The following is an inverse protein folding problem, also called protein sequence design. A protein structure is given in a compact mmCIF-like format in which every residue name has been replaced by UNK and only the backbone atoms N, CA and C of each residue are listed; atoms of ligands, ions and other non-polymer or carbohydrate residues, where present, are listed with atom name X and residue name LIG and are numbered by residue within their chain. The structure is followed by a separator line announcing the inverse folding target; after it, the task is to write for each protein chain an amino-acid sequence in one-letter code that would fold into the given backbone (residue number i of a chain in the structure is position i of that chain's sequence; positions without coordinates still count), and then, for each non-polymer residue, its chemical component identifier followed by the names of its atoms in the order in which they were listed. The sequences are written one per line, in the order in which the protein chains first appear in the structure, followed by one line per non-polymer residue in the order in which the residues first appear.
data_IF_311866222651
#
_entry.id   IF_311866222651
#
_cell.length_a   1.000
_cell.length_b   1.000
_cell.length_c   1.000
_cell.angle_alpha   90.00
_cell.angle_beta   90.00
_cell.angle_gamma   90.00
#
_symmetry.space_group_name_H-M   'P 1'
#
loop_
_entity.id
_entity.type
_entity.pdbx_description
1 polymer ?
#
# COMPACT_ATOMS: atom_id res chain seq x y z
N UNK A 1 24.61 6.67 -6.08
CA UNK A 1 24.96 6.36 -4.46
C UNK A 1 23.50 7.06 -4.01
N UNK A 2 23.55 8.25 -4.17
CA UNK A 2 21.77 8.64 -3.46
C UNK A 2 20.39 7.92 -3.89
N UNK A 3 20.52 7.05 -5.15
CA UNK A 3 19.36 6.66 -5.27
C UNK A 3 18.97 5.46 -4.13
N UNK A 4 19.96 4.21 -4.61
CA UNK A 4 20.49 3.44 -3.47
C UNK A 4 20.01 3.62 -1.94
N UNK A 5 20.55 4.59 -1.31
CA UNK A 5 20.32 4.86 0.10
C UNK A 5 18.28 5.45 -0.03
N UNK A 6 18.03 6.00 -0.55
CA UNK A 6 16.47 6.32 -0.79
C UNK A 6 15.46 5.34 -1.05
N UNK A 7 16.03 4.22 -1.49
CA UNK A 7 15.33 3.35 -1.46
C UNK A 7 15.46 2.23 -0.23
N UNK A 8 16.70 2.35 0.71
CA UNK A 8 16.79 1.88 1.59
C UNK A 8 15.91 2.20 2.88
N UNK A 9 15.56 3.50 2.61
CA UNK A 9 15.40 4.53 3.98
C UNK A 9 13.92 4.10 3.56
N UNK A 10 13.03 4.50 2.42
CA UNK A 10 11.95 4.35 2.09
C UNK A 10 11.40 2.50 2.41
N UNK A 11 12.39 1.81 2.25
CA UNK A 11 11.95 0.15 2.55
C UNK A 11 11.93 0.31 4.59
N UNK A 12 12.80 0.51 4.78
CA UNK A 12 12.63 0.68 6.03
C UNK A 12 11.59 1.40 6.84
N UNK A 13 11.64 2.57 6.19
CA UNK A 13 10.53 3.55 6.83
C UNK A 13 9.19 3.06 7.26
N UNK A 14 8.80 2.63 5.55
CA UNK A 14 7.55 1.69 5.49
C UNK A 14 7.21 0.50 6.57
N UNK A 15 8.42 -0.32 6.80
CA UNK A 15 8.28 -0.99 7.34
C UNK A 15 8.25 -0.87 8.61
N UNK A 16 8.83 0.39 9.75
CA UNK A 16 8.56 1.24 10.81
C UNK A 16 7.24 1.28 10.64
N UNK A 17 6.46 2.41 9.97
CA UNK A 17 5.40 2.61 10.09
C UNK A 17 4.38 1.17 10.24
N UNK A 18 4.65 0.65 9.53
CA UNK A 18 3.61 -1.16 9.71
C UNK A 18 4.00 -0.85 11.21
N UNK A 19 4.74 -1.57 11.58
CA UNK A 19 4.88 -1.97 13.11
C UNK A 19 4.49 -0.96 13.76
N UNK A 20 4.73 0.34 13.57
CA UNK A 20 4.17 1.34 14.59
C UNK A 20 3.01 1.57 14.48
N UNK A 21 2.33 1.28 13.37
CA UNK A 21 0.57 1.58 13.28
C UNK A 21 0.13 0.64 13.99
N UNK A 22 0.19 -1.18 14.01
CA UNK A 22 0.29 -2.16 14.63
C UNK A 22 -0.21 -2.12 15.89
N UNK A 23 1.25 -1.47 16.54
CA UNK A 23 1.31 -1.43 17.67
C UNK A 23 0.09 -0.11 18.64
N UNK A 24 0.22 1.10 17.62
CA UNK A 24 -0.52 1.92 17.95
C UNK A 24 -2.21 1.88 18.02
N UNK A 25 -2.58 1.47 16.81
CA UNK A 25 -4.04 0.71 17.22
C UNK A 25 -4.44 -0.67 17.41
N UNK A 26 -3.90 -1.20 17.94
CA UNK A 26 -4.13 -2.23 19.09
C UNK A 26 -4.33 -3.70 18.09
N UNK A 27 -4.26 -3.26 17.43
CA UNK A 27 -4.23 -4.84 15.93
C UNK A 27 -3.64 -5.98 16.57
N UNK A 28 -2.76 -6.36 17.39
CA UNK A 28 -2.24 -7.43 17.50
C UNK A 28 -3.14 -8.02 19.10
N UNK A 29 -3.95 -7.23 19.78
CA UNK A 29 -4.52 -7.54 20.64
C UNK A 29 -5.67 -7.98 20.11
N UNK A 30 -6.59 -8.12 18.73
CA UNK A 30 -7.44 -8.21 17.84
C UNK A 30 -7.11 -9.37 16.88
N UNK A 31 -6.27 -9.32 16.85
CA UNK A 31 -5.69 -10.64 16.12
C UNK A 31 -5.75 -11.68 16.97
N UNK A 32 -5.19 -11.52 18.05
CA UNK A 32 -5.70 -12.66 19.38
C UNK A 32 -7.05 -13.04 19.84
N UNK A 33 -8.04 -12.37 19.69
CA UNK A 33 -8.94 -11.98 20.32
C UNK A 33 -10.25 -12.72 18.83
N UNK A 34 -9.23 -13.74 17.67
CA UNK A 34 -10.18 -14.39 16.64
C UNK A 34 -10.65 -13.74 15.72
N UNK A 35 -10.87 -12.42 15.59
CA UNK A 35 -10.88 -11.45 14.48
C UNK A 35 -10.29 -12.06 13.62
N UNK A 36 -11.10 -12.51 12.47
CA UNK A 36 -10.55 -12.96 11.07
C UNK A 36 -9.57 -11.97 10.24
N UNK A 37 -8.96 -11.22 10.81
CA UNK A 37 -7.85 -10.21 10.35
C UNK A 37 -7.13 -10.52 9.93
N UNK A 38 -6.25 -11.64 9.87
CA UNK A 38 -5.11 -12.01 8.78
C UNK A 38 -6.07 -12.81 7.12
N UNK A 39 -7.07 -13.04 7.76
CA UNK A 39 -7.52 -14.27 6.13
C UNK A 39 -7.84 -13.10 5.49
N UNK A 40 -8.22 -12.10 5.52
CA UNK A 40 -8.21 -10.86 4.81
C UNK A 40 -7.12 -10.19 4.10
N UNK A 41 -6.34 -9.93 5.04
CA UNK A 41 -4.80 -9.70 4.71
C UNK A 41 -4.08 -10.49 3.53
N UNK A 42 -4.15 -11.73 3.60
CA UNK A 42 -3.60 -12.77 3.03
C UNK A 42 -4.36 -12.25 1.75
N UNK A 43 -5.89 -12.76 1.52
CA UNK A 43 -6.69 -12.14 0.35
C UNK A 43 -6.22 -11.16 -0.41
N UNK A 44 -6.10 -9.96 0.15
CA UNK A 44 -6.04 -9.12 -0.06
C UNK A 44 -4.66 -8.74 -0.78
N UNK A 45 -3.88 -9.18 -0.07
CA UNK A 45 -2.13 -9.45 -0.48
C UNK A 45 -1.91 -10.41 -1.95
N UNK A 46 -2.92 -11.34 -1.98
CA UNK A 46 -2.21 -12.52 -2.94
C UNK A 46 -2.89 -11.82 -4.09
N UNK A 47 -4.88 -11.28 -3.99
CA UNK A 47 -5.48 -10.67 -5.25
C UNK A 47 -4.60 -9.10 -6.04
N UNK A 48 -3.74 -8.49 -4.81
CA UNK A 48 -3.04 -7.51 -5.43
C UNK A 48 -1.66 -7.35 -6.20
N UNK A 49 -0.80 -8.89 -5.86
CA UNK A 49 0.25 -9.55 -6.34
C UNK A 49 -0.18 -9.65 -7.44
N UNK A 50 -0.92 -10.78 -7.64
CA UNK A 50 -1.97 -10.92 -9.01
C UNK A 50 -1.74 -10.00 -10.04
N UNK A 51 -2.87 -9.41 -9.47
CA UNK A 51 -3.07 -7.65 -10.49
C UNK A 51 -2.13 -6.64 -11.04
N UNK A 52 -1.14 -6.62 -10.04
CA UNK A 52 0.51 -6.17 -10.54
C UNK A 52 1.24 -7.08 -11.86
N UNK A 53 0.94 -8.21 -11.21
CA UNK A 53 2.12 -8.97 -12.04
C UNK A 53 1.40 -9.35 -13.49
N UNK A 54 0.39 -9.40 -13.21
CA UNK A 54 -0.67 -9.05 -14.82
C UNK A 54 -0.52 -7.80 -15.35
N UNK A 55 -0.65 -7.08 -14.42
CA UNK A 55 -0.13 -5.68 -15.29
C UNK A 55 0.98 -5.44 -15.75
N UNK A 56 1.96 -5.69 -14.99
CA UNK A 56 3.49 -5.95 -15.31
C UNK A 56 3.62 -6.73 -16.60
N UNK A 57 2.92 -7.54 -16.74
CA UNK A 57 3.06 -8.87 -18.03
C UNK A 57 2.26 -7.87 -19.21
N UNK A 58 1.49 -8.00 -18.96
CA UNK A 58 0.32 -7.34 -20.10
C UNK A 58 0.24 -5.61 -20.54
N UNK A 59 0.63 -4.97 -19.76
CA UNK A 59 1.11 -3.65 -19.97
C UNK A 59 2.06 -2.73 -20.70
N UNK A 60 2.84 -3.93 -21.57
CA UNK A 60 3.99 -3.41 -22.05
C UNK A 60 3.85 -2.72 -23.07
N UNK A 61 3.51 -1.57 -22.86
CA UNK A 61 3.14 -0.58 -24.20
C UNK A 61 4.11 1.16 -24.03
N UNK A 62 3.85 1.13 -22.65
CA UNK A 62 4.77 2.99 -22.20
C UNK A 62 4.96 2.52 -20.34
N UNK A 63 5.84 3.12 -20.23
CA UNK A 63 6.15 3.02 -18.67
C UNK A 63 5.22 3.78 -17.35
N UNK A 64 4.57 5.01 -18.59
CA UNK A 64 3.90 5.79 -17.72
C UNK A 64 2.86 4.86 -18.08
N UNK A 65 2.08 4.25 -18.95
CA UNK A 65 0.62 3.95 -18.57
C UNK A 65 0.77 2.62 -17.72
N UNK A 66 1.67 1.76 -17.49
CA UNK A 66 2.49 1.26 -16.66
C UNK A 66 1.90 1.57 -15.10
N UNK A 67 2.59 2.46 -14.66
CA UNK A 67 2.81 3.34 -13.42
C UNK A 67 1.34 3.67 -13.03
N UNK A 68 0.98 4.37 -14.00
CA UNK A 68 -0.51 5.07 -14.36
C UNK A 68 -1.87 3.74 -13.47
N UNK A 69 -1.70 2.26 -14.38
CA UNK A 69 -2.50 1.53 -14.24
C UNK A 69 -2.34 0.62 -12.77
N UNK A 70 -0.93 0.78 -12.18
CA UNK A 70 -0.57 -0.01 -11.00
C UNK A 70 -1.12 0.94 -10.34
N UNK A 71 -1.06 2.14 -10.50
CA UNK A 71 -1.45 3.05 -9.03
C UNK A 71 -3.19 3.31 -8.99
N UNK A 72 -4.06 3.28 -10.36
CA UNK A 72 -5.31 2.70 -9.98
C UNK A 72 -5.52 1.44 -9.23
N UNK A 73 -4.62 0.23 -9.91
CA UNK A 73 -5.20 -0.72 -9.22
C UNK A 73 -4.65 -0.62 -7.73
N UNK A 74 -3.82 0.20 -6.90
CA UNK A 74 -3.92 -0.06 -5.35
C UNK A 74 -5.01 1.23 -4.60
N UNK A 75 -4.97 2.09 -5.67
CA UNK A 75 -5.91 2.88 -5.41
C UNK A 75 -7.62 2.32 -4.75
N UNK A 76 -7.79 1.42 -5.99
CA UNK A 76 -9.08 0.70 -6.04
C UNK A 76 -9.03 -0.41 -5.20
N UNK A 77 -8.16 -0.91 -5.19
CA UNK A 77 -7.75 -2.08 -4.19
C UNK A 77 -7.50 -2.25 -2.74
N UNK A 78 -6.82 -1.23 -2.34
CA UNK A 78 -7.03 -0.54 -1.22
C UNK A 78 -8.14 0.29 -0.46
N UNK A 79 -8.66 0.70 -1.62
CA UNK A 79 -10.28 1.85 -1.03
C UNK A 79 -11.04 0.35 -0.51
N UNK A 80 -11.34 -1.16 -1.41
CA UNK A 80 -11.87 -1.91 -1.37
C UNK A 80 -11.52 -2.46 -0.16
N UNK A 81 -10.35 -2.39 0.48
CA UNK A 81 -9.87 -3.09 1.52
C UNK A 81 -10.37 -2.32 2.56
N UNK A 82 -10.51 -1.10 2.86
CA UNK A 82 -10.31 -0.36 3.68
C UNK A 82 -12.24 -0.16 4.35
N UNK A 83 -12.60 -0.32 2.84
CA UNK A 83 -14.55 -0.46 3.02
C UNK A 83 -15.25 -1.65 3.57
N UNK A 84 -14.27 -2.48 2.82
CA UNK A 84 -14.28 -4.45 3.80
C UNK A 84 -13.81 -4.33 5.11
N UNK A 85 -12.73 -3.80 5.55
CA UNK A 85 -12.60 -3.93 7.77
C UNK A 85 -13.48 -3.00 7.71
N UNK A 86 -14.25 -1.87 7.28
CA UNK A 86 -14.87 -0.82 8.17
C UNK A 86 -16.18 -1.54 8.32
N UNK A 87 -16.49 -2.43 7.09
CA UNK A 87 -17.80 -3.16 7.66
C UNK A 87 -18.15 -4.16 8.50
N UNK A 88 -17.26 -4.99 7.72
CA UNK A 88 -16.85 -6.16 8.88
C UNK A 88 -16.03 -6.95 9.60
N UNK A 89 -14.83 -5.71 9.96
CA UNK A 89 -14.25 -5.67 11.25
C UNK A 89 -14.50 -4.37 12.15
N UNK A 90 -15.63 -4.09 11.94
CA UNK A 90 -16.23 -2.93 13.12
C UNK A 90 -15.78 -2.83 14.31
N UNK A 91 -15.43 -3.94 14.85
CA UNK A 91 -14.77 -4.33 16.44
C UNK A 91 -13.30 -4.28 16.58
N UNK A 92 -12.72 -4.02 15.07
CA UNK A 92 -11.34 -3.44 14.95
C UNK A 92 -10.69 -2.63 14.40
N UNK A 93 -10.03 -1.73 15.39
CA UNK A 93 -9.57 -0.42 14.87
C UNK A 93 -8.57 -0.28 13.44
N UNK A 94 -8.43 -1.45 12.84
CA UNK A 94 -7.42 -1.89 11.43
C UNK A 94 -8.30 -1.14 10.48
N UNK A 95 -9.39 -0.98 9.93
CA UNK A 95 -9.77 -0.09 9.24
C UNK A 95 -8.91 1.99 9.26
N UNK A 96 -8.87 2.19 10.49
CA UNK A 96 -8.17 3.39 11.00
C UNK A 96 -6.72 3.07 10.86
N UNK A 97 -5.90 2.51 11.21
CA UNK A 97 -4.35 1.82 10.86
C UNK A 97 -4.39 1.59 9.13
N UNK A 98 -5.63 0.93 8.27
CA UNK A 98 -5.16 1.32 7.07
C UNK A 98 -5.48 2.55 6.14
N UNK A 99 -6.33 3.63 6.70
CA UNK A 99 -6.70 5.17 6.17
C UNK A 99 -5.31 4.80 6.35
N UNK A 100 -4.45 5.34 7.62
CA UNK A 100 -3.20 6.28 7.92
C UNK A 100 -2.19 5.75 7.30
N UNK A 101 -1.96 4.35 7.02
CA UNK A 101 -1.30 3.74 6.15
C UNK A 101 -0.93 4.16 4.45
N UNK A 102 -2.87 3.73 4.30
CA UNK A 102 -2.71 4.25 2.74
C UNK A 102 -2.41 5.84 2.18
N UNK A 103 -2.96 6.68 2.81
CA UNK A 103 -3.01 7.97 3.11
C UNK A 103 -1.22 8.32 2.71
N UNK A 104 -0.29 7.78 3.56
CA UNK A 104 1.17 8.18 3.76
C UNK A 104 1.59 7.04 2.68
N UNK A 105 1.19 5.87 1.93
CA UNK A 105 1.57 5.56 0.87
C UNK A 105 1.65 6.38 -0.21
N UNK A 106 0.12 7.03 -0.16
CA UNK A 106 -0.15 7.47 -1.59
C UNK A 106 0.26 8.93 -1.72
N UNK A 107 0.61 9.60 -0.32
CA UNK A 107 1.21 11.22 -0.60
C UNK A 107 2.94 10.11 -1.22
N UNK A 108 3.69 9.35 -0.82
CA UNK A 108 4.89 8.96 -0.65
C UNK A 108 5.19 8.46 -2.06
N UNK A 109 4.31 7.80 -2.98
CA UNK A 109 3.97 7.73 -4.24
C UNK A 109 4.07 8.84 -4.75
N UNK A 110 3.35 9.77 -4.33
CA UNK A 110 3.32 10.98 -5.58
C UNK A 110 4.41 12.27 -5.14
N UNK A 111 5.07 12.30 -4.23
CA UNK A 111 6.27 12.54 -4.36
C UNK A 111 7.16 12.22 -4.74
N UNK A 112 7.48 10.69 -4.95
CA UNK A 112 8.33 9.62 -5.50
C UNK A 112 8.57 10.07 -6.95
N UNK A 113 7.34 10.30 -7.35
CA UNK A 113 6.66 10.34 -9.24
C UNK A 113 6.85 11.77 -9.59
N UNK A 114 6.97 12.66 -8.53
CA UNK A 114 7.29 14.62 -8.89
C UNK A 114 8.43 14.15 -8.93
N UNK A 115 8.98 13.66 -7.96
CA UNK A 115 11.00 13.48 -7.97
C UNK A 115 11.57 13.10 -9.26
N UNK A 116 10.97 12.02 -9.85
CA UNK A 116 11.45 10.82 -10.70
C UNK A 116 10.95 12.05 -11.78
N UNK A 117 9.84 12.70 -12.09
CA UNK A 117 9.57 13.95 -13.01
C UNK A 117 10.82 14.89 -13.40
N UNK A 118 11.02 15.43 -12.21
CA UNK A 118 12.04 16.65 -11.63
C UNK A 118 13.58 16.18 -12.56
N UNK A 119 13.56 15.06 -12.32
CA UNK A 119 14.93 14.24 -12.55
C UNK A 119 15.11 13.49 -14.00
N UNK A 120 14.28 13.48 -14.69
CA UNK A 120 14.61 13.49 -16.18
C UNK A 120 13.78 14.28 -16.45
N UNK A 121 13.58 15.80 -16.56
CA UNK A 121 13.55 16.95 -16.79
C UNK A 121 12.53 17.06 -18.32
N UNK A 122 11.33 16.27 -18.35
CA UNK A 122 9.95 16.18 -18.66
C UNK A 122 9.39 17.06 -18.58
N UNK A 123 9.39 18.41 -18.91
CA UNK A 123 7.92 19.34 -18.86
C UNK A 123 6.55 19.03 -19.74
#
# INVERSE_FOLDING_TARGET
MGIAIAWLVFIFGFGFLRVFLRKRFGIDQEEQAGVPVKRFERWNGAVMTIVIITAAIFLVGSLEVFFFSVFWIFFIGSGVQIYLEWKYLRGSRKYQASIVYFTVTALALIIFITFVRLQTGVL
#
